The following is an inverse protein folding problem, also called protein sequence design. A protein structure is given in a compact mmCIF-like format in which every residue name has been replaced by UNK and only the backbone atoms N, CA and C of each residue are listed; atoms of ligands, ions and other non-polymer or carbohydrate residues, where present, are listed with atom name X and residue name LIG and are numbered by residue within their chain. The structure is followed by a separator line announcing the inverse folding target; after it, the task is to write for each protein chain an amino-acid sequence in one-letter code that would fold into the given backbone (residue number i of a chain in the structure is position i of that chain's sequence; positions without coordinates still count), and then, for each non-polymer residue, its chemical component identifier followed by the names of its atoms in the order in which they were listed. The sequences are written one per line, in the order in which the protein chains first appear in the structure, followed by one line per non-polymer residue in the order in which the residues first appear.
data_IF_702838587711
#
_entry.id   IF_702838587711
#
_cell.length_a   1.000
_cell.length_b   1.000
_cell.length_c   1.000
_cell.angle_alpha   90.00
_cell.angle_beta   90.00
_cell.angle_gamma   90.00
#
_symmetry.space_group_name_H-M   'P 1'
#
loop_
_entity.id
_entity.type
_entity.pdbx_description
1 polymer ?
#
# COMPACT_ATOMS: atom_id res chain seq x y z
N UNK A 1 -10.78 -5.77 13.69
CA UNK A 1 -9.68 -5.85 14.10
C UNK A 1 -8.75 -4.82 13.49
N UNK A 2 -7.56 -4.62 14.32
CA UNK A 2 -6.39 -3.47 13.47
C UNK A 2 -6.19 -3.87 12.80
N UNK A 3 -5.98 -3.01 11.69
CA UNK A 3 -5.30 -3.22 10.74
C UNK A 3 -4.29 -1.92 9.58
N UNK A 4 -3.33 -2.39 9.50
CA UNK A 4 -2.32 -1.25 9.14
C UNK A 4 -2.91 -0.90 7.57
N UNK A 5 -3.59 -1.71 6.97
CA UNK A 5 -4.21 -1.04 5.93
C UNK A 5 -4.79 -0.63 5.60
N UNK A 6 -6.24 -0.55 6.51
CA UNK A 6 -7.16 -0.17 5.65
C UNK A 6 -7.20 0.79 7.29
N UNK A 7 -8.86 1.75 7.14
CA UNK A 7 -9.15 2.47 8.33
C UNK A 7 -8.61 3.60 7.22
N UNK A 8 -8.95 4.95 8.44
CA UNK A 8 -8.71 6.67 8.31
C UNK A 8 -7.26 6.66 7.90
N UNK A 9 -6.75 6.90 7.26
CA UNK A 9 -5.60 7.66 6.83
C UNK A 9 -4.93 6.03 6.09
N UNK A 10 -5.23 5.17 5.81
CA UNK A 10 -4.87 4.03 5.21
C UNK A 10 -3.56 3.45 6.21
N UNK A 11 -2.84 2.66 4.99
CA UNK A 11 -1.45 2.29 5.61
C UNK A 11 -0.90 3.55 5.17
N UNK A 12 -0.77 4.81 5.16
CA UNK A 12 -0.11 5.92 5.33
C UNK A 12 0.15 6.30 6.94
N UNK A 13 -0.93 6.19 7.15
CA UNK A 13 -1.09 6.81 9.03
C UNK A 13 0.13 5.46 9.78
N UNK A 14 0.02 4.81 9.95
CA UNK A 14 1.03 3.60 10.13
C UNK A 14 2.36 3.26 9.17
N UNK A 15 3.04 4.25 8.26
CA UNK A 15 4.16 4.55 8.39
C UNK A 15 5.58 4.81 8.81
N UNK A 16 6.05 5.66 7.98
CA UNK A 16 7.12 6.44 8.45
C UNK A 16 6.55 7.91 8.34
N UNK A 17 5.88 7.30 7.39
CA UNK A 17 4.82 8.91 7.13
C UNK A 17 5.88 10.27 6.04
N UNK A 18 6.24 9.51 5.12
CA UNK A 18 7.42 10.10 3.96
C UNK A 18 6.87 10.95 3.37
N UNK A 19 7.48 11.85 3.17
CA UNK A 19 6.01 13.52 2.75
C UNK A 19 6.89 14.02 1.28
N UNK A 20 8.40 13.28 0.81
CA UNK A 20 8.76 13.58 -0.11
C UNK A 20 8.40 12.81 -1.41
N UNK A 21 8.64 13.45 -2.41
CA UNK A 21 8.63 12.68 -3.78
C UNK A 21 9.75 12.69 -4.93
N UNK A 22 10.22 12.13 -5.52
CA UNK A 22 10.42 12.06 -7.01
C UNK A 22 9.89 13.10 -8.06
N UNK A 23 8.82 13.02 -8.22
CA UNK A 23 8.20 13.60 -9.44
C UNK A 23 7.57 15.22 -8.60
N UNK A 24 8.04 15.96 -9.16
CA UNK A 24 7.15 17.46 -9.44
C UNK A 24 6.53 17.77 -10.44
N UNK A 25 6.09 16.59 -11.26
CA UNK A 25 5.28 17.13 -12.75
C UNK A 25 3.76 16.87 -12.48
N UNK A 26 3.41 16.51 -10.96
CA UNK A 26 2.20 16.58 -11.41
C UNK A 26 1.58 17.22 -9.93
N UNK A 27 0.81 18.24 -9.65
CA UNK A 27 0.09 19.05 -8.45
C UNK A 27 1.33 19.66 -7.91
N UNK A 28 0.68 20.17 -6.79
CA UNK A 28 1.63 21.57 -5.95
C UNK A 28 1.70 21.12 -4.96
N UNK A 29 3.15 20.08 -4.21
CA UNK A 29 3.68 19.62 -2.95
C UNK A 29 3.91 20.38 -1.90
N UNK A 30 3.92 21.65 -2.20
CA UNK A 30 4.00 22.90 -1.17
C UNK A 30 2.61 23.22 -0.75
N UNK A 31 1.52 22.92 -1.16
CA UNK A 31 0.34 22.91 -1.06
C UNK A 31 -0.01 21.79 0.10
N UNK A 32 0.37 20.39 -0.29
CA UNK A 32 -0.24 19.39 0.37
C UNK A 32 0.41 19.70 1.82
N UNK A 33 1.83 19.76 1.53
CA UNK A 33 2.46 20.45 3.22
C UNK A 33 2.18 21.25 4.30
N UNK A 34 1.63 22.38 3.59
CA UNK A 34 0.73 23.30 4.18
C UNK A 34 -0.34 23.25 4.89
N UNK A 35 -0.97 22.37 3.92
CA UNK A 35 -2.74 21.44 4.70
C UNK A 35 -2.13 20.43 5.81
N UNK A 36 -1.29 20.11 5.63
CA UNK A 36 -0.60 19.04 6.95
C UNK A 36 -0.10 19.48 7.91
N UNK A 37 0.80 20.76 7.45
CA UNK A 37 0.61 21.81 9.29
C UNK A 37 -0.53 22.84 9.56
N UNK A 38 -1.62 22.84 8.65
CA UNK A 38 -2.87 23.87 9.19
C UNK A 38 -3.59 22.72 9.79
N UNK A 39 -3.49 21.28 9.82
CA UNK A 39 -3.82 20.34 10.28
C UNK A 39 -3.25 19.72 11.90
N UNK A 40 -2.22 20.10 11.94
CA UNK A 40 -1.01 20.15 12.81
C UNK A 40 0.20 19.66 12.76
N UNK A 41 0.43 19.11 11.65
CA UNK A 41 1.86 19.07 11.19
C UNK A 41 3.34 19.91 11.68
N UNK A 42 3.97 19.42 12.36
CA UNK A 42 5.48 20.39 12.22
C UNK A 42 5.56 21.29 11.03
N UNK A 43 5.50 22.74 11.00
CA UNK A 43 6.64 23.21 10.07
C UNK A 43 7.55 22.74 9.82
N UNK A 44 8.48 22.00 9.99
CA UNK A 44 9.22 21.55 9.52
C UNK A 44 9.42 20.93 8.66
N UNK A 45 8.33 20.43 8.39
CA UNK A 45 8.11 19.98 7.22
C UNK A 45 8.35 20.36 5.84
N UNK A 46 8.33 21.88 5.86
CA UNK A 46 8.31 22.68 5.08
C UNK A 46 9.47 22.86 4.27
N UNK A 47 10.63 22.89 5.37
CA UNK A 47 12.39 22.77 4.95
C UNK A 47 13.06 21.36 4.76
N UNK A 48 12.63 20.83 5.34
CA UNK A 48 13.00 19.48 5.63
C UNK A 48 13.79 18.82 4.30
N UNK A 49 14.81 18.63 3.92
CA UNK A 49 14.94 17.92 2.55
C UNK A 49 14.08 16.57 2.33
N UNK A 50 13.67 16.00 3.21
CA UNK A 50 13.21 14.05 3.33
C UNK A 50 12.11 14.70 4.45
N UNK A 51 11.03 15.21 4.08
CA UNK A 51 10.24 15.52 5.27
C UNK A 51 9.14 14.27 5.65
N UNK A 52 8.82 14.10 6.67
CA UNK A 52 8.32 12.77 7.59
C UNK A 52 7.19 13.35 8.99
N UNK A 53 6.71 12.40 9.19
CA UNK A 53 5.76 13.17 10.76
C UNK A 53 5.78 12.22 11.43
N UNK A 54 5.70 10.80 10.88
CA UNK A 54 5.88 9.81 11.46
C UNK A 54 4.74 8.92 12.51
N UNK A 55 4.74 7.63 12.58
CA UNK A 55 3.49 7.02 13.01
C UNK A 55 2.98 7.35 13.98
N UNK A 56 3.55 7.92 15.21
CA UNK A 56 2.71 8.77 16.52
C UNK A 56 2.07 9.93 15.91
N UNK A 57 2.23 10.77 15.33
CA UNK A 57 1.66 11.69 15.19
C UNK A 57 0.54 11.75 14.09
N UNK A 58 0.93 11.25 13.09
CA UNK A 58 0.04 11.30 11.56
C UNK A 58 -1.09 11.12 11.90
N UNK A 59 -1.85 10.00 12.66
CA UNK A 59 -3.43 9.95 13.05
C UNK A 59 -3.77 11.31 13.61
N UNK A 60 -3.13 12.03 14.79
CA UNK A 60 -3.82 12.93 14.61
C UNK A 60 -3.69 13.94 13.77
N UNK A 61 -3.18 14.09 13.13
CA UNK A 61 -2.99 15.64 11.62
C UNK A 61 -4.33 14.71 10.91
N UNK A 62 -4.48 13.16 10.67
CA UNK A 62 -5.63 13.11 9.65
C UNK A 62 -7.10 13.05 10.39
N UNK A 63 -7.20 12.84 12.04
CA UNK A 63 -8.09 13.68 12.58
C UNK A 63 -8.82 14.73 12.45
N UNK A 64 -7.80 15.95 12.45
CA UNK A 64 -7.99 17.20 12.47
C UNK A 64 -8.82 17.69 11.20
N UNK A 65 -7.81 16.53 10.09
CA UNK A 65 -8.63 16.83 8.31
C UNK A 65 -9.86 16.19 8.59
N UNK A 66 -10.50 15.27 9.09
CA UNK A 66 -11.62 14.59 9.45
C UNK A 66 -12.76 15.54 9.67
N UNK A 67 -12.40 16.56 11.17
CA UNK A 67 -13.31 16.90 12.17
C UNK A 67 -13.42 19.01 10.88
N UNK A 68 -12.13 18.83 10.42
CA UNK A 68 -12.77 19.94 9.22
C UNK A 68 -13.43 20.22 8.19
N UNK A 69 -13.00 18.62 7.65
CA UNK A 69 -14.57 18.24 6.68
C UNK A 69 -15.82 18.54 7.27
N UNK A 70 -15.81 17.58 8.21
CA UNK A 70 -17.08 17.61 9.01
C UNK A 70 -17.68 18.72 9.65
N UNK A 71 -16.87 20.13 9.75
CA UNK A 71 -16.67 21.55 10.64
C UNK A 71 -17.75 22.13 9.07
N UNK A 72 -17.05 21.90 8.00
CA UNK A 72 -17.26 22.61 6.51
C UNK A 72 -18.38 22.15 6.07
N UNK A 73 -19.23 21.02 6.83
CA UNK A 73 -20.55 20.34 6.58
C UNK A 73 -20.63 19.58 5.45
N UNK A 74 -18.90 18.74 5.40
CA UNK A 74 -19.07 17.25 4.29
C UNK A 74 -19.54 16.49 5.43
N UNK A 75 -19.61 15.13 5.37
CA UNK A 75 -19.84 13.83 5.87
C UNK A 75 -18.58 12.46 5.43
N UNK A 76 -18.57 12.04 6.89
CA UNK A 76 -17.36 11.09 6.60
C UNK A 76 -18.18 9.46 7.76
N UNK A 77 -18.48 8.75 6.89
CA UNK A 77 -19.18 7.08 7.28
C UNK A 77 -18.35 6.11 7.22
N UNK A 78 -18.32 5.93 8.52
CA UNK A 78 -16.86 4.61 9.01
C UNK A 78 -18.24 3.24 9.12
N UNK A 79 -17.18 2.39 8.77
CA UNK A 79 -18.64 0.90 8.79
C UNK A 79 -18.88 1.33 7.33
N UNK A 80 -18.87 2.00 6.55
CA UNK A 80 -19.44 2.02 5.30
C UNK A 80 -18.30 1.66 4.05
N UNK A 81 -18.76 0.74 3.73
CA UNK A 81 -17.77 -0.25 2.35
C UNK A 81 -18.55 0.19 1.05
N UNK A 82 -18.07 0.97 -0.41
CA UNK A 82 -18.08 0.55 -1.65
C UNK A 82 -18.10 -0.87 -1.91
N UNK A 83 -19.52 -1.40 -2.53
CA UNK A 83 -20.31 -2.27 -2.90
C UNK A 83 -20.11 -2.35 -4.34
N UNK A 84 -20.73 -1.30 -4.87
CA UNK A 84 -20.23 -1.40 -6.31
C UNK A 84 -20.48 0.30 -6.53
N UNK A 85 -20.11 0.63 -8.31
CA UNK A 85 -20.56 2.05 -8.68
C UNK A 85 -21.67 1.87 -9.23
N UNK A 86 -21.95 3.21 -9.37
CA UNK A 86 -23.70 2.89 -10.11
C UNK A 86 -23.64 3.80 -11.37
N UNK A 87 -23.69 2.74 -12.34
CA UNK A 87 -23.23 3.04 -14.12
C UNK A 87 -24.48 3.45 -14.86
N UNK A 88 -24.32 4.25 -15.26
CA UNK A 88 -25.46 4.24 -16.20
C UNK A 88 -24.75 4.97 -17.67
N UNK A 89 -24.95 4.68 -19.27
CA UNK A 89 -24.85 5.04 -19.93
C UNK A 89 -23.29 5.35 -20.10
N UNK A 90 -22.45 4.73 -19.60
CA UNK A 90 -20.73 4.44 -19.50
C UNK A 90 -19.96 5.92 -18.71
N UNK A 91 -21.36 6.07 -17.98
CA UNK A 91 -20.88 7.03 -16.84
C UNK A 91 -21.26 6.79 -15.40
N UNK A 92 -20.24 6.98 -14.45
CA UNK A 92 -20.14 7.38 -13.06
C UNK A 92 -21.35 8.02 -12.07
N UNK A 93 -22.37 7.32 -11.96
CA UNK A 93 -23.24 8.33 -11.28
C UNK A 93 -23.96 8.58 -10.00
N UNK A 94 -22.64 7.43 -9.05
CA UNK A 94 -22.59 7.51 -7.54
C UNK A 94 -22.00 6.10 -6.96
N UNK A 95 -22.67 5.48 -6.06
CA UNK A 95 -22.22 4.75 -5.30
C UNK A 95 -23.12 3.89 -4.72
N UNK A 96 -23.24 2.71 -4.06
CA UNK A 96 -23.94 1.47 -3.37
C UNK A 96 -22.81 1.26 -2.86
N UNK A 97 -23.18 0.96 -1.54
CA UNK A 97 -22.85 0.86 0.01
C UNK A 97 -23.46 -0.38 0.85
N UNK A 98 -22.09 -1.44 1.74
CA UNK A 98 -22.66 -2.40 2.29
C UNK A 98 -24.26 -2.00 3.40
N UNK A 99 -24.20 -0.80 3.22
CA UNK A 99 -25.41 -0.77 4.76
C UNK A 99 -26.37 -0.11 4.06
N UNK A 100 -26.86 -0.71 2.66
CA UNK A 100 -27.55 0.04 1.08
C UNK A 100 -28.31 1.37 1.18
N UNK A 101 -27.03 2.16 1.57
CA UNK A 101 -27.00 3.62 1.23
C UNK A 101 -26.30 4.02 -0.19
N UNK A 102 -27.02 4.70 -0.88
CA UNK A 102 -26.90 5.29 -2.19
C UNK A 102 -25.98 6.32 -2.18
N UNK A 103 -25.06 6.77 -2.90
CA UNK A 103 -24.47 8.16 -2.72
C UNK A 103 -23.93 8.69 -3.94
N UNK A 104 -24.85 10.12 -4.85
CA UNK A 104 -25.17 10.01 -6.11
C UNK A 104 -24.08 11.03 -6.29
N UNK A 105 -23.62 11.33 -7.44
CA UNK A 105 -22.08 12.10 -7.65
C UNK A 105 -20.83 12.13 -8.54
N UNK A 106 -20.21 12.93 -8.66
CA UNK A 106 -19.19 12.28 -9.06
C UNK A 106 -17.72 11.92 -8.11
N UNK A 107 -17.85 10.36 -8.62
CA UNK A 107 -17.05 9.34 -7.56
C UNK A 107 -15.05 9.69 -7.60
N UNK A 108 -14.66 9.69 -6.56
CA UNK A 108 -13.40 9.90 -6.78
C UNK A 108 -12.52 8.30 -5.68
N UNK A 109 -12.50 7.51 -6.59
CA UNK A 109 -11.60 6.15 -6.00
C UNK A 109 -10.93 6.31 -5.73
N UNK A 110 -10.65 6.01 -4.03
CA UNK A 110 -9.41 6.12 -3.68
C UNK A 110 -9.05 5.34 -2.45
N UNK A 111 -9.48 3.58 -2.78
CA UNK A 111 -9.36 2.79 -1.88
C UNK A 111 -8.04 2.12 -1.49
N UNK A 112 -6.79 2.71 -1.99
CA UNK A 112 -5.87 1.88 -2.06
C UNK A 112 -5.54 0.95 -2.71
N UNK A 113 -4.23 0.37 -2.72
CA UNK A 113 -3.57 -0.75 -3.35
C UNK A 113 -4.42 -2.30 -2.67
N UNK A 114 -4.30 -2.53 -1.65
CA UNK A 114 -5.09 -3.74 -0.99
C UNK A 114 -5.95 -3.72 -0.92
N UNK A 115 -7.17 -3.01 -1.51
CA UNK A 115 -8.61 -3.03 -1.77
C UNK A 115 -8.91 -3.81 -3.12
N UNK A 116 -8.44 -5.35 -3.05
CA UNK A 116 -8.59 -6.31 -4.22
C UNK A 116 -10.00 -6.48 -4.47
N UNK A 117 -10.92 -6.41 -3.77
CA UNK A 117 -12.30 -6.34 -3.97
C UNK A 117 -12.93 -5.78 -5.16
N UNK A 118 -12.32 -4.05 -5.09
CA UNK A 118 -12.67 -3.51 -6.01
C UNK A 118 -11.84 -3.56 -6.80
N UNK A 119 -10.74 -4.07 -7.40
CA UNK A 119 -10.22 -4.62 -8.49
C UNK A 119 -10.92 -5.58 -9.29
N UNK A 120 -11.53 -6.72 -8.63
CA UNK A 120 -12.37 -7.77 -9.00
C UNK A 120 -13.54 -7.24 -9.29
N UNK A 121 -14.18 -6.26 -8.38
CA UNK A 121 -15.25 -5.74 -8.99
C UNK A 121 -15.65 -4.69 -10.11
N UNK A 122 -14.36 -3.74 -10.82
CA UNK A 122 -14.14 -3.26 -11.86
C UNK A 122 -14.10 -4.10 -13.05
N UNK A 123 -13.25 -5.33 -12.48
CA UNK A 123 -13.33 -6.07 -14.53
C UNK A 123 -14.03 -7.03 -14.25
N UNK A 124 -14.90 -7.33 -13.36
CA UNK A 124 -16.18 -8.26 -13.39
C UNK A 124 -17.34 -7.45 -13.95
N UNK A 125 -17.31 -5.83 -13.97
CA UNK A 125 -18.45 -4.94 -14.37
C UNK A 125 -17.95 -4.03 -15.77
N UNK A 126 -17.08 -4.89 -16.37
CA UNK A 126 -16.49 -3.80 -18.14
C UNK A 126 -15.67 -2.78 -17.38
N UNK A 127 -15.45 -2.18 -16.32
CA UNK A 127 -14.44 -1.03 -16.05
C UNK A 127 -13.26 -1.77 -16.59
N UNK A 128 -12.45 -0.99 -17.84
CA UNK A 128 -10.96 -1.48 -18.11
C UNK A 128 -10.46 -1.61 -16.72
N UNK A 129 -9.55 -2.21 -17.10
CA UNK A 129 -8.24 -2.71 -16.03
C UNK A 129 -7.00 -3.41 -16.79
N UNK A 130 -6.16 -2.65 -16.84
CA UNK A 130 -4.55 -2.87 -17.63
C UNK A 130 -3.76 -3.36 -16.60
N UNK A 131 -2.99 -4.24 -16.86
CA UNK A 131 -2.16 -5.49 -16.09
C UNK A 131 -1.08 -4.41 -16.30
N UNK A 132 0.00 -4.45 -14.85
CA UNK A 132 0.88 -3.14 -14.71
C UNK A 132 1.88 -4.31 -14.24
N UNK A 133 3.72 -4.02 -13.94
CA UNK A 133 4.27 -4.30 -13.40
C UNK A 133 4.14 -4.15 -11.98
N UNK A 134 5.09 -4.98 -11.54
CA UNK A 134 4.64 -4.43 -9.56
C UNK A 134 6.12 -5.10 -9.43
N UNK A 135 6.11 -4.88 -7.82
CA UNK A 135 7.75 -5.31 -7.41
C UNK A 135 7.37 -6.25 -6.02
N UNK A 136 8.16 -6.76 -5.90
CA UNK A 136 7.83 -8.03 -4.93
C UNK A 136 9.14 -8.07 -4.36
N UNK A 137 9.38 -8.52 -2.80
CA UNK A 137 10.57 -9.04 -2.56
C UNK A 137 10.09 -9.13 -0.91
N UNK A 138 11.26 -8.73 0.36
CA UNK A 138 11.59 -9.00 1.38
C UNK A 138 11.34 -7.90 1.70
N UNK A 139 11.46 -7.93 3.11
CA UNK A 139 11.81 -6.61 4.14
C UNK A 139 13.25 -6.68 5.18
N UNK A 140 14.05 -6.49 5.34
CA UNK A 140 15.42 -6.64 5.75
C UNK A 140 15.36 -5.85 7.33
N UNK A 141 15.28 -6.75 7.93
CA UNK A 141 15.58 -5.15 9.95
C UNK A 141 16.92 -5.56 9.96
N UNK A 142 17.72 -4.35 10.62
CA UNK A 142 19.00 -4.22 11.20
C UNK A 142 19.06 -3.11 11.81
N UNK A 143 20.54 -3.43 12.95
CA UNK A 143 20.47 -2.15 13.81
C UNK A 143 20.79 -0.92 13.22
N UNK A 144 20.50 -0.05 14.11
CA UNK A 144 19.95 1.50 13.48
C UNK A 144 21.50 1.96 13.65
N UNK A 145 22.44 1.98 14.38
CA UNK A 145 23.38 2.08 14.73
C UNK A 145 24.50 1.82 13.78
N UNK A 146 24.09 0.47 12.96
CA UNK A 146 25.08 -0.05 12.01
C UNK A 146 25.06 0.85 10.62
N UNK A 147 23.69 1.66 10.43
CA UNK A 147 23.29 2.14 9.23
C UNK A 147 24.16 3.36 9.51
N UNK A 148 24.01 4.20 10.64
CA UNK A 148 24.60 5.22 11.09
C UNK A 148 25.84 5.38 10.59
N UNK A 149 26.76 4.43 11.06
CA UNK A 149 27.67 4.23 11.54
C UNK A 149 28.52 3.98 9.66
N UNK A 150 27.58 3.38 8.79
CA UNK A 150 27.84 3.13 7.28
C UNK A 150 27.47 4.63 6.78
N UNK A 151 26.54 5.55 7.13
CA UNK A 151 26.35 6.35 6.14
C UNK A 151 27.18 7.74 6.80
N UNK A 152 27.55 7.99 7.85
CA UNK A 152 28.29 9.21 8.78
C UNK A 152 29.52 8.67 8.60
N UNK A 153 30.25 7.50 8.52
CA UNK A 153 31.85 7.33 8.04
C UNK A 153 32.25 7.71 9.69
N UNK A 154 31.57 7.13 11.05
CA UNK A 154 31.70 7.12 12.07
C UNK A 154 31.45 6.33 13.08
N UNK A 155 32.77 5.78 13.50
CA UNK A 155 32.19 4.17 14.78
C UNK A 155 31.62 4.60 15.84
N UNK A 156 31.17 5.76 16.32
CA UNK A 156 29.90 6.06 17.48
C UNK A 156 28.43 6.29 16.40
N UNK A 157 28.32 6.34 15.55
CA UNK A 157 26.89 6.46 15.24
C UNK A 157 27.15 8.33 14.40
N UNK A 158 25.44 8.18 14.44
CA UNK A 158 25.24 9.53 14.42
C UNK A 158 25.35 10.61 15.17
N UNK A 159 25.76 10.51 16.26
CA UNK A 159 25.60 11.23 17.62
C UNK A 159 24.50 11.94 17.99
N UNK A 160 25.00 13.34 18.90
CA UNK A 160 23.49 13.58 19.27
C UNK A 160 22.04 14.79 18.06
N UNK A 161 23.09 15.11 17.24
CA UNK A 161 22.65 16.05 16.83
C UNK A 161 22.25 15.92 15.05
N UNK A 162 22.72 14.74 14.64
CA UNK A 162 22.01 14.01 13.20
C UNK A 162 21.27 12.98 13.10
N UNK A 163 20.31 13.36 12.26
CA UNK A 163 19.12 12.52 12.12
C UNK A 163 19.45 10.95 12.46
N UNK A 164 18.14 9.99 12.27
CA UNK A 164 18.54 8.47 12.03
C UNK A 164 19.06 8.82 10.01
N UNK A 165 20.15 7.84 9.93
CA UNK A 165 20.49 7.43 8.74
C UNK A 165 19.43 6.93 7.87
N UNK A 166 19.67 7.40 6.93
CA UNK A 166 18.71 6.57 5.68
C UNK A 166 19.79 6.07 4.67
N UNK A 167 18.82 5.00 3.96
CA UNK A 167 19.99 4.64 2.67
C UNK A 167 18.85 4.60 1.50
N UNK A 168 19.21 4.54 0.42
CA UNK A 168 18.16 4.01 -0.79
C UNK A 168 19.35 3.45 -1.98
N UNK A 169 19.32 2.09 -2.27
CA UNK A 169 20.00 1.74 -3.83
C UNK A 169 18.87 1.42 -4.84
N UNK A 170 19.98 1.30 -5.83
CA UNK A 170 19.13 0.64 -7.29
C UNK A 170 19.90 -0.38 -8.28
N UNK A 171 19.73 -1.26 -8.54
CA UNK A 171 20.67 -1.88 -9.59
C UNK A 171 19.89 -2.49 -10.43
N UNK A 172 20.69 -3.37 -11.23
CA UNK A 172 20.40 -4.38 -12.37
C UNK A 172 20.66 -5.97 -11.75
N UNK A 173 19.89 -7.13 -11.71
CA UNK A 173 20.63 -8.28 -10.99
C UNK A 173 19.62 -9.24 -12.74
N UNK A 174 20.18 -9.89 -13.84
CA UNK A 174 19.79 -10.37 -14.50
C UNK A 174 18.69 -9.97 -15.18
N UNK A 175 19.65 -8.71 -15.74
CA UNK A 175 18.30 -7.66 -16.31
C UNK A 175 16.98 -7.16 -15.59
N UNK A 176 17.06 -7.38 -14.39
CA UNK A 176 15.54 -6.88 -13.63
C UNK A 176 16.39 -6.11 -12.60
N UNK A 177 15.65 -4.83 -12.18
CA UNK A 177 15.50 -3.84 -11.13
C UNK A 177 15.23 -4.15 -10.28
N UNK A 178 16.62 -4.24 -9.50
CA UNK A 178 16.40 -4.73 -8.18
C UNK A 178 16.81 -3.79 -6.89
N UNK A 179 15.81 -2.80 -6.07
CA UNK A 179 16.20 -1.51 -5.59
C UNK A 179 15.34 -1.76 -4.30
N UNK A 180 15.68 -0.79 -3.05
CA UNK A 180 15.36 -0.39 -1.83
C UNK A 180 14.18 0.59 -2.07
N UNK A 181 13.00 -0.29 -1.00
CA UNK A 181 11.55 0.33 -0.96
C UNK A 181 11.65 0.67 0.76
N UNK A 182 10.76 1.84 0.21
CA UNK A 182 10.23 2.50 2.06
C UNK A 182 11.19 1.63 3.25
N UNK A 183 12.11 2.31 3.22
CA UNK A 183 13.28 2.41 4.14
C UNK A 183 12.95 3.29 5.46
N UNK A 184 12.78 2.74 6.60
CA UNK A 184 12.04 3.07 7.76
C UNK A 184 13.35 3.53 8.63
N UNK A 185 13.97 4.14 8.61
CA UNK A 185 15.24 4.53 10.02
C UNK A 185 14.27 4.58 10.97
N UNK A 186 15.37 3.98 12.28
CA UNK A 186 15.07 3.92 13.73
C UNK A 186 13.54 3.53 14.16
N UNK A 187 13.02 2.45 12.94
CA UNK A 187 11.90 1.79 13.02
C UNK A 187 11.82 0.42 12.87
N UNK A 188 10.76 -0.16 12.62
CA UNK A 188 10.52 -1.41 12.77
C UNK A 188 9.36 -2.42 11.43
N UNK A 189 9.73 -3.98 11.82
CA UNK A 189 8.81 -4.55 10.95
C UNK A 189 7.25 -4.59 11.66
N UNK A 190 6.01 -4.56 10.74
CA UNK A 190 4.80 -4.67 11.11
C UNK A 190 4.17 -5.38 10.45
N UNK A 191 3.49 -6.70 10.80
CA UNK A 191 2.53 -7.42 9.93
C UNK A 191 1.37 -6.90 9.14
N UNK A 192 0.98 -6.88 8.07
CA UNK A 192 0.29 -5.69 7.15
C UNK A 192 -0.65 -6.38 6.80
N UNK A 193 -0.83 -8.04 6.72
CA UNK A 193 -1.81 -8.57 5.97
C UNK A 193 -3.35 -8.01 6.12
N UNK A 194 -3.97 -7.72 4.92
CA UNK A 194 -5.75 -7.44 4.85
C UNK A 194 -6.40 -8.51 4.81
N UNK A 195 -5.83 -9.85 4.56
CA UNK A 195 -7.07 -11.03 4.59
C UNK A 195 -6.62 -12.38 5.43
N UNK A 196 -7.17 -13.06 5.60
CA UNK A 196 -6.69 -14.72 6.22
C UNK A 196 -5.72 -15.15 5.24
N UNK A 197 -5.29 -16.07 6.01
CA UNK A 197 -4.09 -16.53 4.99
C UNK A 197 -2.23 -16.40 4.30
N UNK A 198 -2.56 -14.96 4.54
CA UNK A 198 -1.48 -14.33 4.16
C UNK A 198 -0.37 -13.24 4.83
N UNK A 199 0.93 -13.49 4.82
CA UNK A 199 1.92 -12.62 5.14
C UNK A 199 2.65 -11.62 4.60
N UNK A 200 1.70 -10.29 4.87
CA UNK A 200 2.80 -9.37 4.39
C UNK A 200 2.88 -7.89 5.83
N UNK A 201 4.33 -7.75 5.53
CA UNK A 201 4.94 -6.98 6.19
C UNK A 201 4.78 -5.29 5.53
N UNK A 202 4.78 -4.33 6.56
CA UNK A 202 5.64 -3.16 6.46
C UNK A 202 6.07 -2.79 7.24
N UNK A 203 6.79 -1.32 7.37
CA UNK A 203 7.32 -0.22 7.99
C UNK A 203 6.86 0.41 8.53
N UNK A 204 7.37 0.72 9.98
CA UNK A 204 6.95 2.12 10.70
C UNK A 204 7.73 2.42 11.66
N UNK A 205 7.84 3.78 11.41
CA UNK A 205 9.09 4.61 12.68
C UNK A 205 8.11 6.00 13.09
N UNK A 206 8.39 6.01 14.46
CA UNK A 206 8.29 6.96 15.07
C UNK A 206 9.02 8.20 14.79
N UNK A 207 7.93 9.44 15.06
CA UNK A 207 8.38 11.15 14.56
C UNK A 207 9.92 11.03 14.97
N UNK A 208 10.62 10.45 15.48
CA UNK A 208 11.77 10.37 16.64
C UNK A 208 12.75 9.63 15.96
N UNK A 209 12.64 8.83 15.20
CA UNK A 209 13.13 7.66 14.53
C UNK A 209 14.40 6.90 15.85
N UNK A 210 13.68 7.02 16.57
CA UNK A 210 14.66 6.40 17.93
C UNK A 210 14.84 5.16 18.43
N UNK A 211 14.24 4.23 17.28
CA UNK A 211 14.23 2.97 17.54
C UNK A 211 15.44 2.35 17.20
N UNK A 212 16.19 0.86 17.86
CA UNK A 212 17.53 0.49 17.69
C UNK A 212 17.65 -0.48 16.54
N UNK A 213 16.39 -0.50 15.64
CA UNK A 213 16.20 -1.25 14.54
C UNK A 213 15.64 0.29 13.75
N UNK A 214 16.14 -0.45 11.94
CA UNK A 214 15.83 0.38 10.83
C UNK A 214 15.31 -0.78 9.89
N UNK A 215 14.43 -0.25 8.68
CA UNK A 215 14.35 -1.71 7.96
C UNK A 215 13.98 -1.26 6.48
N UNK A 216 14.38 -2.10 5.44
CA UNK A 216 13.94 -1.47 4.33
C UNK A 216 13.74 -2.94 3.43
N UNK A 217 11.65 -2.71 2.80
CA UNK A 217 12.06 -3.23 1.25
C UNK A 217 13.37 -3.69 0.47
N UNK A 218 13.85 -5.12 0.28
CA UNK A 218 14.81 -5.10 -0.74
C UNK A 218 13.46 -5.75 -2.03
N UNK A 219 13.45 -4.95 -3.06
CA UNK A 219 12.29 -5.27 -3.75
C UNK A 219 12.73 -5.38 -5.42
N UNK A 220 12.63 -6.71 -6.18
CA UNK A 220 12.82 -6.80 -7.67
C UNK A 220 11.70 -6.40 -8.68
N UNK A 221 11.43 -6.02 -9.88
CA UNK A 221 10.67 -5.98 -10.84
C UNK A 221 10.05 -7.25 -11.08
N UNK A 222 8.98 -6.92 -11.27
CA UNK A 222 8.12 -8.40 -12.08
C UNK A 222 7.31 -7.88 -13.50
N UNK A 223 7.62 -8.26 -14.54
CA UNK A 223 6.81 -7.67 -15.65
C UNK A 223 5.74 -8.35 -16.11
N UNK A 224 4.27 -8.09 -17.06
CA UNK A 224 3.09 -9.25 -16.76
C UNK A 224 3.53 -9.90 -17.74
N UNK A 225 4.79 -10.13 -18.64
CA UNK A 225 5.20 -10.69 -19.45
C UNK A 225 5.91 -12.18 -19.09
N UNK A 226 6.49 -11.53 -17.78
CA UNK A 226 7.03 -12.64 -16.77
C UNK A 226 6.22 -13.51 -16.36
N UNK A 227 4.62 -13.28 -15.98
CA UNK A 227 4.00 -13.52 -15.33
C UNK A 227 2.90 -14.76 -16.23
N UNK A 228 2.82 -14.78 -17.37
CA UNK A 228 2.26 -14.61 -18.77
C UNK A 228 3.40 -16.01 -18.95
N UNK A 229 4.40 -15.94 -19.39
CA UNK A 229 5.34 -16.97 -20.24
C UNK A 229 5.52 -17.96 -18.77
N UNK A 230 5.16 -18.03 -18.01
CA UNK A 230 5.39 -19.04 -17.45
C UNK A 230 6.51 -19.68 -16.18
N UNK A 231 7.30 -18.20 -16.58
CA UNK A 231 8.59 -18.79 -15.60
C UNK A 231 8.11 -18.36 -14.15
N UNK A 232 7.78 -17.55 -14.11
CA UNK A 232 7.18 -17.44 -12.25
C UNK A 232 5.53 -18.24 -11.96
N UNK A 233 5.68 -19.28 -12.56
CA UNK A 233 4.60 -20.01 -11.98
C UNK A 233 4.39 -20.66 -11.08
N UNK A 234 3.57 -20.02 -10.34
CA UNK A 234 2.95 -20.64 -8.84
C UNK A 234 1.80 -21.00 -9.00
N UNK A 235 1.65 -22.37 -9.58
CA UNK A 235 0.65 -23.70 -9.63
C UNK A 235 -0.27 -23.98 -8.59
N UNK A 236 -1.44 -23.63 -8.38
CA UNK A 236 -2.46 -24.31 -7.87
C UNK A 236 -3.39 -24.12 -8.69
N UNK A 237 -4.19 -24.94 -9.14
CA UNK A 237 -5.20 -25.30 -9.46
C UNK A 237 -6.38 -24.99 -9.23
N UNK A 238 -6.27 -25.03 -7.69
CA UNK A 238 -7.23 -24.62 -6.85
C UNK A 238 -7.32 -22.89 -6.55
N UNK A 239 -6.10 -22.51 -7.09
CA UNK A 239 -6.35 -20.91 -7.23
C UNK A 239 -7.02 -20.16 -7.92
N UNK A 240 -6.89 -20.96 -9.43
CA UNK A 240 -8.11 -20.71 -10.15
C UNK A 240 -9.34 -20.87 -10.00
N UNK A 241 -9.53 -21.88 -9.52
CA UNK A 241 -11.25 -22.45 -9.49
C UNK A 241 -12.16 -21.17 -8.42
N UNK A 242 -10.65 -20.84 -7.42
CA UNK A 242 -11.30 -20.10 -6.09
C UNK A 242 -11.45 -18.62 -6.89
N UNK A 243 -10.57 -18.46 -8.10
CA UNK A 243 -10.81 -16.43 -8.68
C UNK A 243 -11.78 -16.78 -8.95
N UNK A 244 -12.07 -17.86 -10.07
CA UNK A 244 -13.22 -17.85 -10.49
C UNK A 244 -14.74 -17.80 -10.19
N UNK A 245 -14.69 -18.30 -9.01
CA UNK A 245 -15.64 -18.56 -8.12
C UNK A 245 -16.28 -16.91 -7.52
N UNK A 246 -14.96 -16.21 -7.37
CA UNK A 246 -14.81 -14.89 -6.70
C UNK A 246 -15.13 -14.10 -7.72
N UNK A 247 -15.05 -14.05 -8.93
CA UNK A 247 -15.58 -13.17 -9.94
C UNK A 247 -17.28 -13.44 -10.25
N UNK A 248 -17.26 -14.95 -10.50
CA UNK A 248 -19.15 -15.00 -10.54
C UNK A 248 -19.87 -14.95 -9.18
N UNK A 249 -19.09 -14.68 -7.88
CA UNK A 249 -20.01 -13.83 -6.95
C UNK A 249 -20.31 -13.00 -6.87
N UNK A 250 -19.39 -11.90 -8.10
CA UNK A 250 -19.41 -10.55 -8.03
C UNK A 250 -20.67 -10.39 -9.41
N UNK A 251 -20.55 -11.14 -10.56
CA UNK A 251 -21.32 -11.16 -11.48
C UNK A 251 -21.11 -12.61 -12.07
N UNK A 252 -22.55 -13.10 -11.66
CA UNK A 252 -22.95 -14.32 -12.04
C UNK A 252 -23.19 -14.38 -13.82
N UNK A 253 -23.20 -13.38 -14.54
CA UNK A 253 -23.77 -13.97 -15.62
C UNK A 253 -22.08 -13.69 -16.94
N UNK A 254 -21.17 -13.83 -16.17
CA UNK A 254 -20.01 -14.12 -16.98
C UNK A 254 -19.81 -15.49 -17.79
N UNK A 255 -19.57 -15.50 -18.69
CA UNK A 255 -19.09 -17.00 -19.75
C UNK A 255 -17.82 -17.24 -19.21
N UNK A 256 -17.17 -18.65 -19.76
CA UNK A 256 -16.44 -19.17 -19.65
C UNK A 256 -15.07 -18.02 -20.67
N UNK A 257 -15.54 -17.61 -21.77
CA UNK A 257 -14.53 -16.63 -22.14
C UNK A 257 -13.81 -15.65 -21.09
N UNK A 258 -14.83 -14.59 -20.76
CA UNK A 258 -14.76 -13.61 -19.67
C UNK A 258 -13.93 -13.81 -18.79
N UNK A 259 -14.26 -15.19 -18.28
CA UNK A 259 -13.31 -15.30 -16.92
C UNK A 259 -11.91 -15.58 -16.98
N UNK A 260 -11.86 -16.14 -18.17
CA UNK A 260 -10.30 -17.01 -18.86
C UNK A 260 -9.76 -15.00 -19.08
N UNK A 261 -10.33 -14.23 -19.73
CA UNK A 261 -10.13 -13.11 -19.96
C UNK A 261 -9.24 -12.16 -18.50
N UNK A 262 -10.38 -12.07 -17.71
CA UNK A 262 -10.71 -11.38 -16.81
C UNK A 262 -9.52 -11.88 -15.69
N UNK A 263 -9.06 -13.39 -15.91
CA UNK A 263 -8.18 -13.71 -15.09
C UNK A 263 -6.56 -13.59 -15.35
N UNK A 264 -6.29 -13.33 -17.09
CA UNK A 264 -5.42 -12.90 -17.35
C UNK A 264 -5.18 -11.37 -16.91
N UNK A 265 -5.81 -10.45 -16.90
CA UNK A 265 -5.89 -8.87 -16.54
C UNK A 265 -5.84 -8.64 -14.83
N UNK A 266 -6.25 -10.13 -14.24
CA UNK A 266 -5.68 -10.17 -13.00
C UNK A 266 -4.60 -10.56 -12.46
N UNK A 267 -3.88 -11.35 -13.12
CA UNK A 267 -2.60 -11.94 -13.21
C UNK A 267 -1.92 -11.55 -11.73
N UNK A 268 -1.27 -10.48 -12.25
CA UNK A 268 -0.41 -9.42 -10.89
C UNK A 268 -0.69 -9.78 -9.48
N UNK A 269 -2.37 -9.57 -9.65
CA UNK A 269 -3.06 -9.57 -8.32
C UNK A 269 -3.15 -11.07 -8.06
N UNK A 270 -3.70 -12.16 -8.54
CA UNK A 270 -3.33 -13.52 -8.48
C UNK A 270 -1.99 -14.25 -7.70
N UNK A 271 -1.21 -13.78 -8.60
CA UNK A 271 0.53 -13.78 -8.01
C UNK A 271 0.57 -13.34 -6.68
N UNK A 272 0.32 -12.02 -6.45
CA UNK A 272 0.67 -11.69 -5.11
C UNK A 272 -0.04 -12.22 -3.91
N UNK A 273 -1.34 -12.89 -4.09
CA UNK A 273 -2.39 -13.44 -3.58
C UNK A 273 -1.76 -15.11 -2.85
N UNK A 274 -0.79 -15.51 -4.32
CA UNK A 274 -0.41 -16.79 -4.03
C UNK A 274 1.20 -16.92 -3.74
N UNK A 275 1.77 -15.45 -3.97
CA UNK A 275 3.19 -15.36 -2.48
C UNK A 275 3.07 -15.01 -1.13
N UNK A 276 2.15 -14.39 -1.00
CA UNK A 276 1.46 -13.80 0.22
C UNK A 276 1.04 -15.28 1.16
N UNK A 277 0.50 -15.86 0.39
CA UNK A 277 0.03 -17.48 0.83
C UNK A 277 1.09 -18.26 1.05
N UNK A 278 1.73 -18.62 0.34
CA UNK A 278 3.10 -19.47 0.11
C UNK A 278 3.67 -19.33 1.66
N UNK A 279 4.18 -17.40 2.28
CA UNK A 279 4.67 -17.02 2.82
C UNK A 279 4.17 -17.67 4.02
N UNK A 280 2.68 -17.47 3.92
CA UNK A 280 2.07 -17.43 5.02
C UNK A 280 2.13 -19.39 5.81
N UNK A 281 1.96 -20.06 4.75
CA UNK A 281 2.36 -21.54 4.40
C UNK A 281 3.48 -21.62 5.77
N UNK A 282 4.71 -21.06 4.61
CA UNK A 282 6.28 -21.73 5.55
C UNK A 282 6.31 -21.30 6.08
N UNK A 283 5.46 -19.98 6.89
CA UNK A 283 5.91 -19.16 8.09
C UNK A 283 5.32 -20.14 9.17
N UNK A 284 4.90 -20.75 8.88
CA UNK A 284 3.66 -21.92 10.10
C UNK A 284 2.84 -21.42 10.38
N UNK A 285 1.76 -21.03 9.55
CA UNK A 285 0.33 -20.32 9.41
C UNK A 285 0.27 -19.65 10.49
N UNK A 286 0.91 -18.46 10.78
CA UNK A 286 1.21 -16.88 11.41
C UNK A 286 0.84 -16.03 10.64
N UNK A 287 0.77 -14.54 10.68
CA UNK A 287 0.06 -13.63 10.13
C UNK A 287 1.55 -12.70 10.85
N UNK A 288 1.76 -13.48 11.46
CA UNK A 288 3.28 -12.21 12.42
C UNK A 288 4.37 -12.20 11.48
N UNK A 289 4.94 -11.17 11.52
CA UNK A 289 6.33 -11.01 11.02
C UNK A 289 7.71 -12.11 11.47
N UNK A 290 8.23 -12.44 10.80
CA UNK A 290 9.17 -13.48 11.12
C UNK A 290 10.20 -13.29 12.22
#
# INVERSE_FOLDING_TARGET
ESNYSFGEGGAGAYSDGKLYTRSKKRGNVDKILNVFCQHGASTSILVDAHPHIGTDKLPRVIENMRNTIIECGGEVHFQTRMDALIIDNNEVKGIETNTGKTFLGPVILATGHSARDVYRWLAANNVTVETKGIAVGVRLEHPAMLIDQIQYHNKNGRGKYLPAAEYSFVTQVEGRGVYSFCMCPGGFIVPAASGPEQVVVNGMSPSNRGSRWSNSGMVVEIQPEDLRSGELRIESGELAAQQNERLLAINPSLNHSQLSTLNSQLLPLHFQEELERQCWLQGGRRQTAP
#
